data_IF_180660648228
#
_entry.id   IF_180660648228
#
_cell.length_a   1.000
_cell.length_b   1.000
_cell.length_c   1.000
_cell.angle_alpha   90.00
_cell.angle_beta   90.00
_cell.angle_gamma   90.00
#
_symmetry.space_group_name_H-M   'P 1'
#
loop_
_entity.id
_entity.type
_entity.pdbx_description
1 polymer ?
#
# COMPACT_ATOMS: atom_id res chain seq x y z
N UNK A 1 -21.10 0.33 -21.31
CA UNK A 1 -19.57 0.85 -20.87
C UNK A 1 -18.36 0.82 -21.78
N UNK A 2 -18.03 1.85 -22.25
CA UNK A 2 -16.17 2.41 -23.09
C UNK A 2 -15.59 0.91 -22.75
N UNK A 3 -14.78 0.27 -23.89
CA UNK A 3 -13.59 -0.26 -23.88
C UNK A 3 -12.74 0.36 -22.82
N UNK A 4 -12.04 -0.62 -22.14
CA UNK A 4 -11.09 0.24 -21.30
C UNK A 4 -9.66 0.23 -22.69
N UNK A 5 -8.98 1.57 -22.31
CA UNK A 5 -7.85 1.71 -23.13
C UNK A 5 -6.68 0.53 -23.25
N UNK A 6 -6.21 0.30 -24.15
CA UNK A 6 -5.32 -0.79 -24.41
C UNK A 6 -3.98 -0.34 -23.46
N UNK A 7 -3.38 0.96 -23.57
CA UNK A 7 -2.08 1.36 -22.74
C UNK A 7 -2.49 1.02 -20.97
N UNK A 8 -3.83 1.29 -21.23
CA UNK A 8 -4.43 1.46 -19.22
C UNK A 8 -4.34 -0.65 -18.95
N UNK A 9 -4.97 -1.77 -20.04
CA UNK A 9 -4.37 -2.66 -19.43
C UNK A 9 -3.24 -2.65 -19.90
N UNK A 10 -1.99 -3.17 -20.48
CA UNK A 10 -0.68 -3.16 -20.40
C UNK A 10 -0.12 -2.38 -19.14
N UNK A 11 -0.32 -1.33 -18.30
CA UNK A 11 0.11 -0.81 -17.56
C UNK A 11 -0.30 -1.77 -16.32
N UNK A 12 -1.76 -2.22 -16.31
CA UNK A 12 -2.02 -2.64 -14.75
C UNK A 12 -1.44 -4.35 -14.92
N UNK A 13 -1.13 -4.67 -15.84
CA UNK A 13 -0.24 -6.17 -16.30
C UNK A 13 1.50 -5.86 -15.89
N UNK A 14 1.65 -4.48 -16.43
CA UNK A 14 3.21 -4.10 -15.44
C UNK A 14 2.97 -4.14 -14.39
N UNK A 15 2.20 -3.63 -13.25
CA UNK A 15 2.06 -3.67 -12.29
C UNK A 15 1.84 -4.95 -12.18
N UNK A 16 0.79 -5.67 -11.95
CA UNK A 16 0.62 -7.35 -11.88
C UNK A 16 2.34 -7.68 -11.81
N UNK A 17 2.62 -7.96 -13.16
CA UNK A 17 4.13 -8.33 -13.00
C UNK A 17 5.18 -7.92 -11.69
N UNK A 18 4.88 -6.24 -11.72
CA UNK A 18 5.86 -5.80 -10.42
C UNK A 18 6.10 -6.11 -9.54
N UNK A 19 3.83 -6.41 -9.11
CA UNK A 19 3.80 -6.38 -7.76
C UNK A 19 4.47 -7.96 -7.41
N UNK A 20 4.00 -8.99 -8.06
CA UNK A 20 4.51 -10.08 -7.95
C UNK A 20 5.62 -10.25 -7.95
N UNK A 21 6.73 -9.69 -8.40
CA UNK A 21 8.12 -9.73 -8.54
C UNK A 21 8.76 -9.06 -6.82
N UNK A 22 7.92 -8.22 -6.40
CA UNK A 22 7.89 -7.26 -4.98
C UNK A 22 7.77 -8.04 -4.36
N UNK A 23 6.57 -9.16 -4.05
CA UNK A 23 6.02 -9.89 -3.38
C UNK A 23 7.39 -11.39 -3.04
N UNK A 24 7.77 -11.68 -3.98
CA UNK A 24 8.31 -13.03 -4.00
C UNK A 24 10.04 -12.38 -4.14
N UNK A 25 10.51 -12.07 -4.96
CA UNK A 25 11.68 -11.79 -4.61
C UNK A 25 12.46 -11.71 -3.37
N UNK A 26 12.28 -11.29 -2.29
CA UNK A 26 12.56 -10.54 -1.31
C UNK A 26 12.46 -12.24 -0.68
N UNK A 27 11.55 -13.35 -0.43
CA UNK A 27 11.66 -14.48 -0.09
C UNK A 27 12.73 -15.01 -0.86
N UNK A 28 12.88 -15.11 -1.75
CA UNK A 28 14.58 -15.91 -2.54
C UNK A 28 15.21 -15.91 -2.07
N UNK A 29 15.52 -14.07 -1.99
CA UNK A 29 17.07 -13.65 -1.54
C UNK A 29 16.99 -13.63 -0.13
N UNK A 30 16.09 -13.82 0.52
CA UNK A 30 16.53 -13.76 2.12
C UNK A 30 15.29 -14.40 2.99
N UNK A 31 15.63 -15.76 2.93
CA UNK A 31 14.97 -16.77 3.50
C UNK A 31 14.84 -16.91 4.79
N UNK A 32 14.28 -16.09 5.88
CA UNK A 32 14.16 -16.06 7.30
C UNK A 32 13.42 -17.12 8.03
N UNK A 33 14.48 -17.30 8.90
CA UNK A 33 13.53 -18.22 9.87
C UNK A 33 12.38 -17.56 10.71
N UNK A 34 10.62 -17.59 10.89
CA UNK A 34 10.10 -17.35 11.10
C UNK A 34 9.87 -17.69 12.77
N UNK A 35 9.26 -17.02 13.54
CA UNK A 35 9.04 -17.11 14.83
C UNK A 35 7.37 -17.80 14.67
N UNK A 36 7.02 -18.27 15.70
CA UNK A 36 5.22 -18.62 15.70
C UNK A 36 4.91 -17.03 16.14
N UNK A 37 5.17 -16.35 16.53
CA UNK A 37 4.49 -14.66 17.10
C UNK A 37 4.78 -14.50 15.48
N UNK A 38 5.80 -14.62 14.79
CA UNK A 38 5.15 -13.33 13.63
C UNK A 38 4.30 -14.30 12.68
N UNK A 39 4.24 -15.68 13.26
CA UNK A 39 3.50 -16.24 11.86
C UNK A 39 2.35 -16.13 12.92
N UNK A 40 1.73 -16.11 14.03
CA UNK A 40 0.42 -15.42 14.71
C UNK A 40 0.02 -13.86 14.07
N UNK A 41 1.00 -13.13 14.23
CA UNK A 41 0.79 -11.53 14.30
C UNK A 41 0.63 -11.55 12.70
N UNK A 42 1.19 -11.79 11.64
CA UNK A 42 1.01 -11.79 10.49
C UNK A 42 -0.60 -12.81 9.70
N UNK A 43 -0.96 -13.40 10.56
CA UNK A 43 -2.36 -14.24 10.78
C UNK A 43 -3.36 -13.02 10.90
N UNK A 44 -3.01 -13.02 11.68
CA UNK A 44 -4.41 -11.68 12.53
C UNK A 44 -4.17 -10.65 12.01
N UNK A 45 -3.36 -9.69 11.22
CA UNK A 45 -3.22 -8.52 10.36
C UNK A 45 -3.51 -8.76 8.73
N UNK A 46 -3.06 -10.21 8.22
CA UNK A 46 -3.87 -11.11 7.36
C UNK A 46 -5.20 -10.75 7.11
N UNK A 47 -5.76 -11.31 8.23
CA UNK A 47 -7.32 -11.40 8.52
C UNK A 47 -7.86 -10.31 8.79
N UNK A 48 -7.54 -8.96 9.62
CA UNK A 48 -8.17 -8.06 9.70
C UNK A 48 -8.17 -7.14 8.41
N UNK A 49 -6.78 -7.17 7.72
CA UNK A 49 -6.78 -6.46 6.29
C UNK A 49 -7.91 -7.33 5.41
N UNK A 50 -8.24 -8.96 5.26
CA UNK A 50 -9.14 -9.64 4.57
C UNK A 50 -10.46 -8.41 4.94
N UNK A 51 -10.92 -8.48 6.26
CA UNK A 51 -11.89 -7.76 6.93
C UNK A 51 -12.18 -6.37 6.53
N UNK A 52 -11.19 -5.36 6.51
CA UNK A 52 -10.98 -4.37 6.16
C UNK A 52 -11.43 -3.64 4.69
N UNK A 53 -11.16 -4.76 3.69
CA UNK A 53 -11.71 -4.72 2.47
C UNK A 53 -13.07 -4.88 2.61
N UNK A 54 -13.47 -5.93 3.20
CA UNK A 54 -14.93 -6.57 2.54
C UNK A 54 -15.87 -6.12 3.59
N UNK A 55 -15.29 -5.05 4.60
CA UNK A 55 -16.50 -4.56 5.52
C UNK A 55 -15.92 -3.15 5.73
N UNK A 56 -15.61 -2.06 4.70
CA UNK A 56 -15.35 -0.59 4.86
C UNK A 56 -16.29 -0.27 5.89
N UNK A 57 -15.72 0.82 6.80
CA UNK A 57 -16.90 1.54 7.67
C UNK A 57 -16.88 2.52 6.71
N UNK A 58 -18.19 2.78 6.76
CA UNK A 58 -19.19 3.88 6.34
C UNK A 58 -19.79 4.79 6.99
N UNK A 59 -18.87 6.12 7.63
CA UNK A 59 -19.67 6.79 9.14
C UNK A 59 -20.61 7.33 8.41
N UNK A 60 -20.61 8.19 7.21
CA UNK A 60 -21.73 9.15 6.60
C UNK A 60 -21.72 8.31 5.16
N UNK A 61 -23.01 8.67 4.55
CA UNK A 61 -22.96 8.76 2.94
C UNK A 61 -22.09 9.65 2.03
N UNK A 62 -21.43 10.32 2.46
CA UNK A 62 -20.09 10.77 1.75
C UNK A 62 -19.25 10.82 2.09
N UNK A 63 -18.32 10.08 3.22
CA UNK A 63 -16.99 10.08 4.04
C UNK A 63 -16.82 8.29 4.42
N UNK A 64 -16.65 7.30 3.53
CA UNK A 64 -16.35 6.23 3.68
C UNK A 64 -14.64 6.17 4.80
N UNK A 65 -14.40 5.81 5.53
CA UNK A 65 -12.84 5.42 6.24
C UNK A 65 -12.56 3.69 5.88
N UNK A 66 -12.08 4.09 5.08
CA UNK A 66 -11.46 2.69 4.86
C UNK A 66 -9.87 2.64 5.71
N UNK A 67 -10.52 1.71 6.98
CA UNK A 67 -9.60 0.78 7.98
C UNK A 67 -8.53 -0.10 7.07
N UNK A 68 -8.50 -0.45 5.98
CA UNK A 68 -7.72 -0.65 5.56
C UNK A 68 -5.86 -0.37 6.04
N UNK A 69 -5.70 0.91 5.80
CA UNK A 69 -4.37 1.33 6.19
C UNK A 69 -3.92 0.89 7.25
N UNK A 70 -4.69 0.99 7.67
CA UNK A 70 -4.34 0.36 9.57
C UNK A 70 -3.30 -1.09 9.67
N UNK A 71 -4.54 -2.11 9.77
CA UNK A 71 -3.65 -3.70 9.11
C UNK A 71 -2.21 -3.75 8.14
N UNK A 72 -2.81 -2.94 7.13
CA UNK A 72 -1.27 -2.54 6.33
C UNK A 72 -0.22 -2.17 6.68
N UNK A 73 -0.50 -0.98 7.35
CA UNK A 73 0.72 -0.01 8.07
C UNK A 73 1.61 -0.89 9.15
N UNK A 74 0.71 -1.95 9.87
CA UNK A 74 0.99 -2.56 10.75
C UNK A 74 1.78 -3.66 10.53
N UNK A 75 1.04 -4.12 9.38
CA UNK A 75 2.66 -5.48 8.54
C UNK A 75 3.72 -4.59 8.38
N UNK A 76 3.79 -3.76 7.96
CA UNK A 76 4.83 -2.55 7.39
C UNK A 76 5.92 -2.68 8.44
N UNK A 77 5.41 -2.57 10.04
CA UNK A 77 6.17 -2.01 10.80
C UNK A 77 6.71 -3.04 11.83
N UNK A 78 5.94 -4.51 11.76
CA UNK A 78 5.92 -5.53 12.99
C UNK A 78 6.50 -6.47 12.17
N UNK A 79 6.44 -6.68 10.68
CA UNK A 79 6.33 -7.84 10.16
C UNK A 79 7.99 -8.02 9.01
N UNK A 80 9.04 -9.01 9.50
CA UNK A 80 10.29 -9.47 8.47
C UNK A 80 9.86 -8.77 6.70
N UNK A 81 11.09 -7.66 6.35
CA UNK A 81 10.67 -7.25 5.32
C UNK A 81 10.62 -8.04 4.11
N UNK A 82 10.86 -9.52 4.05
CA UNK A 82 10.77 -10.18 3.07
C UNK A 82 9.23 -10.63 2.42
N UNK A 83 8.34 -10.72 3.88
CA UNK A 83 7.23 -11.05 3.77
C UNK A 83 6.21 -9.80 3.28
N UNK A 84 6.47 -8.72 3.69
CA UNK A 84 5.53 -7.53 3.47
C UNK A 84 4.48 -7.54 2.24
N UNK A 85 5.20 -7.79 1.19
CA UNK A 85 4.67 -7.90 -0.10
C UNK A 85 3.98 -9.10 -0.51
N UNK A 86 4.25 -10.22 0.03
CA UNK A 86 3.98 -11.77 -0.13
C UNK A 86 2.19 -11.53 0.83
N UNK A 87 2.28 -10.86 2.17
CA UNK A 87 1.22 -11.18 2.85
C UNK A 87 0.30 -9.98 2.76
N UNK A 88 0.75 -9.03 2.35
CA UNK A 88 -0.47 -7.38 1.80
C UNK A 88 -0.74 -8.35 -0.09
N UNK A 89 -0.49 -8.91 -0.84
CA UNK A 89 -0.77 -9.61 -1.74
C UNK A 89 -2.02 -10.50 -1.57
N UNK A 90 -1.64 -11.24 -0.93
CA UNK A 90 -2.52 -12.81 -0.28
C UNK A 90 -3.41 -12.06 0.25
N UNK A 91 -3.52 -11.33 1.58
CA UNK A 91 -4.75 -10.28 2.01
C UNK A 91 -5.37 -9.59 0.79
N UNK A 92 -4.74 -8.83 0.16
CA UNK A 92 -5.36 -8.10 -1.09
C UNK A 92 -6.19 -8.90 -1.87
N UNK A 93 -5.57 -10.18 -2.42
CA UNK A 93 -6.17 -10.80 -3.48
C UNK A 93 -7.65 -11.01 -2.70
N UNK A 94 -7.58 -12.02 -1.39
CA UNK A 94 -8.41 -12.84 -0.52
C UNK A 94 -9.94 -11.60 -0.64
N UNK A 95 -9.09 -10.51 -0.04
CA UNK A 95 -10.37 -9.26 0.50
C UNK A 95 -10.91 -8.89 -0.84
N UNK A 96 -10.97 -8.78 -2.25
CA UNK A 96 -10.98 -8.57 -3.36
C UNK A 96 -11.84 -9.50 -3.77
N UNK A 97 -11.39 -10.56 -4.07
CA UNK A 97 -12.20 -11.68 -4.42
C UNK A 97 -13.32 -12.63 -3.36
N UNK A 98 -13.80 -11.79 -2.19
CA UNK A 98 -14.71 -11.59 -1.34
C UNK A 98 -15.86 -10.51 -1.72
N UNK A 99 -15.19 -9.26 -2.32
CA UNK A 99 -16.09 -8.53 -3.02
C UNK A 99 -17.00 -9.01 -4.28
N UNK A 100 -18.20 -9.23 -4.24
CA UNK A 100 -18.49 -9.98 -5.33
C UNK A 100 -19.32 -9.08 -6.69
N UNK A 101 -18.35 -8.31 -6.63
CA UNK A 101 -19.36 -7.43 -7.96
C UNK A 101 -17.89 -5.99 -8.65
N UNK A 102 -16.38 -6.60 -8.22
CA UNK A 102 -15.88 -6.02 -8.71
C UNK A 102 -15.01 -6.43 -10.51
N UNK A 103 -14.39 -5.33 -11.21
CA UNK A 103 -13.71 -5.56 -12.55
C UNK A 103 -12.32 -6.10 -12.08
N UNK A 104 -11.96 -7.46 -12.98
CA UNK A 104 -10.94 -8.17 -12.35
C UNK A 104 -9.69 -7.26 -13.12
N UNK A 105 -9.63 -6.42 -13.59
CA UNK A 105 -8.36 -5.32 -13.95
C UNK A 105 -8.68 -4.51 -12.79
N UNK A 106 -9.73 -4.04 -12.31
CA UNK A 106 -9.04 -3.52 -11.19
C UNK A 106 -8.98 -3.79 -9.71
N UNK A 107 -9.34 -5.15 -9.27
CA UNK A 107 -8.79 -6.21 -8.24
C UNK A 107 -7.21 -6.56 -8.86
N UNK A 108 -6.95 -6.58 -9.62
CA UNK A 108 -5.59 -6.74 -10.26
C UNK A 108 -4.53 -5.51 -9.94
N UNK A 109 -4.78 -4.17 -10.29
CA UNK A 109 -4.63 -2.92 -9.96
C UNK A 109 -4.38 -2.87 -8.70
N UNK A 110 -5.49 -2.93 -8.21
CA UNK A 110 -5.37 -2.27 -6.51
C UNK A 110 -4.58 -3.26 -5.76
N UNK A 111 -5.12 -4.35 -5.86
CA UNK A 111 -4.05 -5.68 -4.80
C UNK A 111 -2.44 -5.35 -5.64
N UNK A 112 -1.98 -5.16 -6.68
CA UNK A 112 -0.89 -4.90 -7.42
C UNK A 112 -0.14 -3.35 -6.76
N UNK A 113 -0.85 -2.35 -6.59
CA UNK A 113 -0.58 -0.92 -5.90
C UNK A 113 -0.05 -1.27 -4.39
N UNK A 114 -1.35 -1.82 -3.57
CA UNK A 114 -1.00 -2.21 -2.49
C UNK A 114 0.75 -2.67 -2.32
N UNK A 115 0.79 -3.91 -3.14
CA UNK A 115 1.93 -4.69 -3.05
C UNK A 115 2.97 -3.77 -2.78
N UNK A 116 2.99 -3.42 -4.25
CA UNK A 116 4.51 -2.32 -4.59
C UNK A 116 4.63 -1.76 -4.06
N UNK A 117 3.51 -0.35 -3.11
CA UNK A 117 4.31 1.07 -2.62
C UNK A 117 3.97 0.42 -0.92
N UNK A 118 2.89 -0.72 -0.49
CA UNK A 118 3.68 -1.34 0.87
C UNK A 118 5.17 -1.92 0.95
N UNK A 119 5.54 -2.75 -0.13
CA UNK A 119 7.05 -2.95 -0.22
C UNK A 119 7.83 -2.09 -0.29
N UNK A 120 7.40 -1.71 -0.87
CA UNK A 120 8.97 0.21 -1.24
C UNK A 120 9.02 0.70 0.36
N UNK A 121 7.58 0.94 0.60
CA UNK A 121 7.34 1.72 2.25
C UNK A 121 8.37 0.75 3.46
N UNK A 122 8.18 -0.43 3.56
CA UNK A 122 8.93 -1.77 4.28
C UNK A 122 10.04 -1.38 3.94
N UNK A 123 10.46 -1.36 2.73
CA UNK A 123 12.30 -1.08 2.19
C UNK A 123 12.99 0.00 2.76
N UNK A 124 12.16 1.04 2.07
CA UNK A 124 12.31 2.53 2.77
C UNK A 124 12.57 2.23 4.17
N UNK A 125 11.38 1.69 5.41
CA UNK A 125 11.80 1.86 6.25
C UNK A 125 12.98 0.84 7.10
N UNK A 126 13.30 -0.05 6.69
CA UNK A 126 14.42 -1.33 6.71
C UNK A 126 15.75 -0.47 6.63
N UNK A 127 15.78 0.61 5.91
CA UNK A 127 17.07 1.22 5.53
C UNK A 127 17.30 2.16 6.46
N UNK A 128 15.90 2.95 6.95
CA UNK A 128 15.98 4.49 7.79
C UNK A 128 15.90 3.98 9.28
N UNK A 129 15.16 2.68 9.85
CA UNK A 129 14.84 2.22 10.93
C UNK A 129 16.25 2.33 12.14
N UNK A 130 17.36 2.60 11.66
CA UNK A 130 18.67 2.28 12.47
C UNK A 130 19.33 3.75 12.30
N UNK A 131 18.63 4.52 11.61
CA UNK A 131 19.40 5.74 11.76
C UNK A 131 19.30 6.68 13.09
N UNK A 132 20.20 7.17 13.10
CA UNK A 132 19.65 7.50 15.26
C UNK A 132 19.79 9.14 15.11
N UNK A 133 20.22 9.40 13.54
CA UNK A 133 20.57 11.22 13.11
C UNK A 133 18.61 11.28 12.67
N UNK A 134 17.96 10.46 12.54
CA UNK A 134 16.38 10.72 11.94
C UNK A 134 15.58 11.51 13.13
N UNK A 135 16.17 11.50 14.66
CA UNK A 135 15.02 11.87 15.78
C UNK A 135 15.17 10.86 16.58
N UNK A 136 14.34 11.11 17.77
CA UNK A 136 14.47 10.32 18.99
C UNK A 136 13.50 9.01 18.08
N UNK A 137 13.65 7.57 19.03
CA UNK A 137 13.05 6.83 18.93
C UNK A 137 11.63 6.86 19.15
N UNK A 138 10.61 6.30 18.64
CA UNK A 138 9.42 6.29 19.26
C UNK A 138 8.80 5.05 19.65
N UNK A 139 8.95 4.43 20.94
CA UNK A 139 8.15 3.16 21.31
C UNK A 139 8.93 1.77 20.61
N UNK A 140 10.15 2.01 20.56
CA UNK A 140 10.75 0.97 20.08
C UNK A 140 10.82 0.59 18.43
N UNK A 141 10.07 1.06 18.06
CA UNK A 141 9.42 1.06 16.19
C UNK A 141 10.93 1.20 15.64
N UNK A 142 11.07 2.81 15.63
CA UNK A 142 12.52 3.50 14.82
C UNK A 142 12.14 4.95 15.33
N UNK A 143 13.13 5.77 14.63
CA UNK A 143 13.25 7.27 14.80
C UNK A 143 12.09 7.35 14.42
N UNK A 144 11.43 9.31 14.58
CA UNK A 144 10.61 9.65 14.43
C UNK A 144 10.44 9.99 12.89
N UNK A 145 11.64 10.50 12.53
CA UNK A 145 11.90 10.90 10.94
C UNK A 145 12.16 9.33 10.20
N UNK A 146 12.53 8.87 10.56
CA UNK A 146 12.47 7.05 9.77
C UNK A 146 10.48 6.97 9.33
N UNK A 147 10.08 7.27 10.47
CA UNK A 147 8.38 6.95 10.46
C UNK A 147 8.10 7.63 9.26
N UNK A 148 7.86 9.61 9.10
CA UNK A 148 7.84 10.18 8.63
C UNK A 148 8.10 10.06 7.61
N UNK A 149 9.37 9.58 7.06
CA UNK A 149 9.99 9.94 5.36
C UNK A 149 9.69 8.22 5.12
N UNK A 150 9.37 7.59 5.81
CA UNK A 150 8.56 5.91 5.01
C UNK A 150 7.05 6.13 4.41
N UNK A 151 6.61 7.19 5.58
CA UNK A 151 5.56 7.72 5.33
C UNK A 151 5.04 8.64 4.00
N UNK A 152 6.07 9.46 3.65
CA UNK A 152 6.39 9.97 1.99
C UNK A 152 6.35 8.98 1.21
N UNK A 153 7.28 8.26 0.99
CA UNK A 153 7.27 6.83 0.58
C UNK A 153 6.09 6.26 0.30
N UNK A 154 5.61 6.18 0.97
CA UNK A 154 4.31 5.73 1.10
C UNK A 154 3.10 6.27 -0.26
N UNK A 155 2.32 7.36 0.75
CA UNK A 155 1.69 8.32 0.12
C UNK A 155 2.51 8.84 -1.58
N UNK A 156 3.72 8.92 -1.82
CA UNK A 156 4.42 9.48 -2.83
C UNK A 156 3.91 7.92 -3.82
N UNK A 157 4.36 7.17 -3.56
CA UNK A 157 4.32 5.64 -4.46
C UNK A 157 3.07 5.29 -4.66
N UNK A 158 2.00 5.32 -4.03
CA UNK A 158 0.05 5.21 -3.89
C UNK A 158 0.18 5.96 -4.65
N UNK A 159 0.51 7.42 -4.92
CA UNK A 159 0.09 8.85 -5.95
C UNK A 159 0.18 8.31 -7.41
N UNK A 160 1.71 7.66 -7.68
CA UNK A 160 2.66 7.55 -8.44
C UNK A 160 1.80 6.48 -9.31
N UNK A 161 1.21 5.28 -8.38
CA UNK A 161 0.64 4.13 -9.68
C UNK A 161 -0.51 5.13 -10.04
N UNK A 162 -1.90 5.51 -9.24
CA UNK A 162 -2.60 6.03 -9.60
C UNK A 162 -3.07 6.58 -10.45
N UNK A 163 -2.41 8.01 -10.02
CA UNK A 163 -2.15 9.13 -11.42
C UNK A 163 -1.85 8.58 -12.84
N UNK A 164 -0.84 7.53 -12.99
CA UNK A 164 -0.45 6.53 -14.03
C UNK A 164 -1.71 5.92 -14.90
N UNK A 165 -2.30 5.33 -14.10
CA UNK A 165 -3.17 5.06 -14.67
C UNK A 165 -4.61 5.93 -14.85
N UNK A 166 -4.89 6.73 -13.61
CA UNK A 166 -5.53 8.20 -14.54
C UNK A 166 -4.79 9.06 -15.66
N UNK A 167 -3.98 8.98 -15.83
CA UNK A 167 -3.20 9.64 -17.11
C UNK A 167 -3.17 8.84 -18.72
N UNK A 168 -3.17 7.60 -18.02
CA UNK A 168 -3.09 6.81 -19.66
C UNK A 168 -4.67 6.67 -19.95
N UNK A 169 -5.31 7.29 -18.93
CA UNK A 169 -7.20 6.89 -19.08
C UNK A 169 -7.38 8.30 -19.86
N UNK A 170 -6.93 9.38 -19.12
CA UNK A 170 -7.41 11.08 -19.86
C UNK A 170 -6.26 11.37 -21.01
N UNK A 171 -5.87 10.48 -21.51
CA UNK A 171 -4.50 10.90 -22.18
C UNK A 171 -3.47 12.45 -22.20
N UNK A 172 -3.74 12.59 -20.73
CA UNK A 172 -2.89 13.11 -20.18
C UNK A 172 -1.87 13.10 -19.78
N UNK A 173 -0.82 14.48 -19.45
CA UNK A 173 0.63 14.32 -18.98
C UNK A 173 0.78 13.57 -17.41
N UNK A 174 1.44 12.45 -17.51
CA UNK A 174 1.82 11.86 -15.48
C UNK A 174 1.79 12.85 -14.87
N UNK A 175 2.85 13.58 -14.96
CA UNK A 175 3.78 14.72 -13.85
C UNK A 175 2.63 15.75 -13.64
N UNK A 176 1.81 15.91 -14.47
CA UNK A 176 0.70 17.29 -14.08
C UNK A 176 -0.61 16.55 -13.58
N UNK A 177 -0.92 15.30 -13.62
CA UNK A 177 -2.14 14.68 -13.12
C UNK A 177 -1.29 14.51 -11.50
N UNK A 178 -0.01 13.37 -11.58
CA UNK A 178 0.23 13.41 -10.40
C UNK A 178 0.81 14.75 -9.15
N UNK A 179 1.54 15.38 -9.61
CA UNK A 179 1.88 16.87 -9.24
C UNK A 179 0.03 17.10 -8.39
N UNK A 180 -1.17 17.71 -9.31
CA UNK A 180 -2.11 17.63 -8.99
C UNK A 180 -2.92 17.14 -8.10
N UNK A 181 -2.65 15.53 -7.85
CA UNK A 181 -3.21 14.65 -6.73
C UNK A 181 -2.41 14.90 -5.63
N UNK A 182 -0.90 15.12 -5.33
CA UNK A 182 -0.17 15.20 -4.54
C UNK A 182 -0.20 16.28 -3.75
N UNK A 183 -0.79 17.25 -4.45
CA UNK A 183 -0.77 18.92 -3.94
C UNK A 183 -2.27 18.96 -2.93
N UNK A 184 -3.11 18.15 -3.42
CA UNK A 184 -4.41 18.39 -3.31
C UNK A 184 -4.67 17.51 -1.75
N UNK A 185 -4.41 16.20 -2.03
CA UNK A 185 -4.66 15.13 -1.33
C UNK A 185 -3.68 15.67 0.15
N UNK A 186 -2.41 15.82 -0.06
CA UNK A 186 -1.72 16.69 0.77
C UNK A 186 -1.97 17.15 1.79
N UNK A 187 -2.65 18.62 1.36
CA UNK A 187 -3.77 19.48 1.93
C UNK A 187 -4.48 18.68 2.91
N UNK A 188 -5.51 17.62 1.83
CA UNK A 188 -6.66 17.22 2.56
C UNK A 188 -6.43 16.57 4.01
N UNK A 189 -4.65 16.07 4.17
CA UNK A 189 -4.33 14.72 5.08
C UNK A 189 -3.75 15.93 5.94
N UNK A 190 -3.24 17.25 5.58
CA UNK A 190 -2.52 17.82 7.04
C UNK A 190 -3.99 18.39 7.69
N UNK A 191 -5.10 18.92 6.97
CA UNK A 191 -6.20 19.22 7.53
C UNK A 191 -7.15 18.60 8.08
N UNK A 192 -6.87 16.97 8.02
CA UNK A 192 -7.38 15.89 8.73
C UNK A 192 -6.93 15.84 10.21
N UNK A 193 -5.46 15.73 9.97
CA UNK A 193 -5.03 15.48 11.15
C UNK A 193 -4.68 16.74 11.88
N UNK A 194 -4.71 18.15 11.21
CA UNK A 194 -4.97 19.22 12.56
C UNK A 194 -6.14 19.84 13.21
N UNK A 195 -7.22 18.95 12.71
CA UNK A 195 -8.83 18.90 13.04
C UNK A 195 -8.99 18.14 14.29
N UNK A 196 -8.66 17.00 13.97
CA UNK A 196 -8.49 15.82 14.76
C UNK A 196 -8.01 16.13 16.25
#
# INVERSE_FOLDING_TARGET
MGSIPFALRVYVVICGALGVILAVLPLIVSPSAFSDLDILSASVLVLMTVLAIKFPIVLRASVELFMVAVPMTALVLTTPLPLVGSLVGLSSVIGYLLLRAQDPVEIVFNASQAVIHLTLTAAAFSVLKNQAWLGPDVGGVGPLGAIVATGLVLIASNYALVSGAAALQMGANFFRVWRSHFTRDLITEVTQIGVG
#
